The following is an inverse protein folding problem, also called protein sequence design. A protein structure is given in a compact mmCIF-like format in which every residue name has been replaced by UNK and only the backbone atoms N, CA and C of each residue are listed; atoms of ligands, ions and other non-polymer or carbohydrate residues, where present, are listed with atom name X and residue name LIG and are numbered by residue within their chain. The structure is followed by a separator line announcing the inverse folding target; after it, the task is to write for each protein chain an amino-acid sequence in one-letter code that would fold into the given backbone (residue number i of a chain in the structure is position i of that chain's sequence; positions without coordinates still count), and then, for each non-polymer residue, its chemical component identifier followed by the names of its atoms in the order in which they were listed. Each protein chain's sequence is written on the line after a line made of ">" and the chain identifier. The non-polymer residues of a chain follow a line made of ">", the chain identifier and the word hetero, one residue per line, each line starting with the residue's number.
data_IF_329046158271
#
_entry.id   IF_329046158271
#
_cell.length_a   1.000
_cell.length_b   1.000
_cell.length_c   1.000
_cell.angle_alpha   90.00
_cell.angle_beta   90.00
_cell.angle_gamma   90.00
#
_symmetry.space_group_name_H-M   'P 1'
#
loop_
_entity.id
_entity.type
_entity.pdbx_description
1 polymer ?
#
# COMPACT_ATOMS: atom_id res chain seq x y z
N UNK A 1 -18.39 62.20 4.63
CA UNK A 1 -17.73 61.05 5.01
C UNK A 1 -17.95 60.68 6.25
N UNK A 2 -18.75 59.63 6.14
CA UNK A 2 -19.36 58.42 5.32
C UNK A 2 -18.13 57.56 5.26
N UNK A 3 -18.54 56.34 5.93
CA UNK A 3 -17.43 55.15 5.19
C UNK A 3 -16.32 54.75 5.40
N UNK A 4 -15.92 53.54 5.69
CA UNK A 4 -14.45 52.96 6.10
C UNK A 4 -13.58 53.13 7.31
N UNK A 5 -14.26 52.63 8.40
CA UNK A 5 -13.67 51.57 9.73
C UNK A 5 -14.34 50.46 10.25
N UNK A 6 -15.06 49.73 9.84
CA UNK A 6 -16.29 48.77 10.17
C UNK A 6 -15.97 47.51 9.48
N UNK A 7 -15.08 47.21 9.32
CA UNK A 7 -14.90 46.17 8.51
C UNK A 7 -13.59 45.01 9.10
N UNK A 8 -13.09 45.08 10.37
CA UNK A 8 -12.40 43.98 11.32
C UNK A 8 -12.99 43.02 11.88
N UNK A 9 -14.14 43.09 11.66
CA UNK A 9 -15.10 41.99 12.69
C UNK A 9 -15.97 40.46 12.03
N UNK A 10 -15.87 40.50 10.82
CA UNK A 10 -16.73 39.66 9.99
C UNK A 10 -15.15 38.46 8.91
N UNK A 11 -14.14 38.67 9.23
CA UNK A 11 -13.57 37.41 8.47
C UNK A 11 -12.93 36.41 9.63
N UNK A 12 -13.61 36.31 10.67
CA UNK A 12 -13.51 35.19 11.69
C UNK A 12 -14.22 34.19 11.67
N UNK A 13 -15.56 34.19 10.68
CA UNK A 13 -17.22 33.55 11.25
C UNK A 13 -17.36 32.72 9.53
N UNK A 14 -16.24 32.50 9.13
CA UNK A 14 -16.65 31.78 7.94
C UNK A 14 -15.74 30.42 7.04
N UNK A 15 -14.79 29.93 8.49
CA UNK A 15 -14.40 28.47 7.89
C UNK A 15 -14.62 27.77 9.23
N UNK A 16 -16.45 27.39 9.21
CA UNK A 16 -16.71 26.16 9.99
C UNK A 16 -16.73 24.68 8.58
N UNK A 17 -16.28 23.90 9.82
CA UNK A 17 -16.41 22.26 9.44
C UNK A 17 -14.78 22.23 8.58
N UNK A 18 -13.81 22.03 9.26
CA UNK A 18 -13.11 20.44 9.39
C UNK A 18 -13.00 19.80 10.53
N UNK A 19 -14.06 19.09 10.41
CA UNK A 19 -14.26 18.08 11.30
C UNK A 19 -12.93 17.14 10.69
N UNK A 20 -12.26 16.66 11.34
CA UNK A 20 -11.21 15.61 11.22
C UNK A 20 -12.19 14.32 11.96
N UNK A 21 -12.96 14.02 11.11
CA UNK A 21 -13.45 12.77 11.28
C UNK A 21 -12.01 11.97 10.99
N UNK A 22 -11.77 11.69 12.12
CA UNK A 22 -10.73 10.53 12.01
C UNK A 22 -11.16 8.68 10.86
N UNK A 23 -11.22 9.19 9.82
CA UNK A 23 -11.41 7.99 8.86
C UNK A 23 -10.14 6.71 9.44
N UNK A 24 -10.59 5.78 10.31
CA UNK A 24 -9.88 4.83 10.72
C UNK A 24 -9.75 4.15 9.57
N UNK A 25 -8.44 4.42 8.86
CA UNK A 25 -8.16 3.30 7.63
C UNK A 25 -8.05 2.24 7.95
N UNK A 26 -9.37 1.11 7.09
CA UNK A 26 -8.88 -0.42 7.59
C UNK A 26 -7.27 -0.75 7.84
N UNK A 27 -7.05 -1.43 8.88
CA UNK A 27 -5.44 -2.11 8.94
C UNK A 27 -5.20 -2.80 7.45
N UNK A 28 -5.54 -3.39 6.62
CA UNK A 28 -5.72 -3.99 5.42
C UNK A 28 -5.22 -3.04 4.56
N UNK A 29 -5.67 -1.79 4.19
CA UNK A 29 -5.90 -0.63 3.12
C UNK A 29 -4.02 -0.15 4.17
N UNK A 30 -3.83 0.21 4.91
CA UNK A 30 -2.37 0.11 5.59
C UNK A 30 -1.37 -0.62 5.26
N UNK A 31 -1.98 -2.02 5.12
CA UNK A 31 -0.79 -3.38 4.43
C UNK A 31 -0.38 -2.90 3.05
N UNK A 32 -1.46 -2.62 2.07
CA UNK A 32 -1.88 -2.56 0.70
C UNK A 32 -0.97 -0.97 0.64
N UNK A 33 -0.82 0.26 1.54
CA UNK A 33 -0.43 1.39 0.89
C UNK A 33 1.22 0.44 1.20
N UNK A 34 1.76 0.04 1.90
CA UNK A 34 3.19 -0.19 2.85
C UNK A 34 3.69 -1.55 1.13
N UNK A 35 3.03 -2.14 1.04
CA UNK A 35 3.36 -2.73 -0.06
C UNK A 35 3.16 -2.17 -1.80
N UNK A 36 2.47 -1.49 -1.54
CA UNK A 36 2.97 -0.37 -3.06
C UNK A 36 4.38 0.14 -3.03
N UNK A 37 5.07 0.32 -1.91
CA UNK A 37 6.44 1.00 -1.95
C UNK A 37 7.19 -0.11 -1.75
N UNK A 38 7.23 -1.35 -1.34
CA UNK A 38 8.29 -2.21 -2.02
C UNK A 38 8.37 -2.65 -3.33
N UNK A 39 9.65 -2.38 -3.95
CA UNK A 39 9.61 -2.45 -5.49
C UNK A 39 10.22 -3.93 -5.84
N UNK A 40 10.09 -4.71 -7.07
CA UNK A 40 11.03 -5.61 -7.31
C UNK A 40 12.00 -4.71 -8.25
N UNK A 41 13.33 -5.53 -7.50
CA UNK A 41 14.62 -5.11 -7.85
C UNK A 41 14.88 -4.93 -9.22
N UNK A 42 14.44 -6.22 -9.93
CA UNK A 42 14.26 -6.54 -11.57
C UNK A 42 14.02 -5.37 -12.52
N UNK A 43 12.56 -4.94 -12.12
CA UNK A 43 11.71 -4.37 -12.99
C UNK A 43 11.40 -2.85 -12.45
N UNK A 44 11.68 -2.63 -11.25
CA UNK A 44 11.60 -1.42 -10.38
C UNK A 44 10.21 -0.85 -10.53
N UNK A 45 9.65 -1.97 -10.31
CA UNK A 45 7.65 -1.73 -10.44
C UNK A 45 7.29 -2.52 -8.80
N UNK A 46 5.88 -1.85 -8.21
CA UNK A 46 5.73 -2.38 -7.07
C UNK A 46 5.37 -4.04 -7.38
N UNK A 47 5.83 -4.71 -5.89
CA UNK A 47 4.95 -5.88 -5.94
C UNK A 47 3.42 -6.56 -5.81
N UNK A 48 2.72 -5.16 -5.60
CA UNK A 48 1.56 -4.55 -5.48
C UNK A 48 0.87 -4.33 -7.33
N UNK A 49 1.24 -4.03 -7.79
CA UNK A 49 1.09 -3.53 -9.18
C UNK A 49 1.40 -4.29 -10.37
N UNK A 50 2.68 -5.06 -9.93
CA UNK A 50 2.99 -6.39 -10.55
C UNK A 50 2.04 -7.42 -10.43
N UNK A 51 1.00 -7.21 -9.57
CA UNK A 51 -0.16 -8.54 -9.11
C UNK A 51 0.71 -9.72 -8.33
N UNK A 52 1.67 -9.66 -7.51
CA UNK A 52 2.52 -10.67 -6.98
C UNK A 52 1.80 -11.00 -5.51
N UNK A 53 0.75 -10.50 -5.09
CA UNK A 53 0.32 -10.31 -3.67
C UNK A 53 -1.23 -10.69 -3.98
N UNK A 54 -1.12 -12.00 -3.59
CA UNK A 54 -2.85 -13.35 -3.90
C UNK A 54 -3.32 -13.15 -2.54
N UNK A 55 -3.15 -12.74 -1.33
CA UNK A 55 -3.64 -12.40 -0.13
C UNK A 55 -3.49 -11.51 1.08
N UNK A 56 -3.79 -11.23 1.40
CA UNK A 56 -3.34 -10.49 3.05
C UNK A 56 -4.29 -11.08 3.87
N UNK A 57 -4.42 -11.35 4.72
CA UNK A 57 -4.96 -12.26 6.14
C UNK A 57 -4.29 -11.34 7.62
N UNK A 58 -5.47 -10.83 8.09
CA UNK A 58 -4.63 -10.43 8.96
C UNK A 58 -5.51 -10.59 11.12
N UNK A 59 -4.93 -11.19 11.54
CA UNK A 59 -5.54 -12.07 12.54
C UNK A 59 -5.63 -10.63 13.72
N UNK A 60 -6.77 -11.42 14.88
CA UNK A 60 -6.99 -10.58 15.79
C UNK A 60 -5.97 -10.76 16.87
N UNK A 61 -4.83 -11.05 16.84
CA UNK A 61 -3.29 -10.78 17.50
C UNK A 61 -2.17 -9.90 16.59
N UNK A 62 -2.64 -9.57 15.78
CA UNK A 62 -1.63 -8.52 15.00
C UNK A 62 -1.14 -9.28 13.97
N UNK A 63 -0.86 -10.90 14.05
CA UNK A 63 -0.25 -11.24 12.80
C UNK A 63 -0.44 -10.85 11.62
N UNK A 64 0.04 -10.60 10.38
CA UNK A 64 0.00 -10.64 9.14
C UNK A 64 0.32 -11.48 8.56
N UNK A 65 -0.52 -12.33 7.74
CA UNK A 65 -0.32 -13.12 7.08
C UNK A 65 -0.20 -12.91 5.44
N UNK A 66 0.52 -12.31 4.42
CA UNK A 66 0.75 -12.16 2.86
C UNK A 66 0.96 -13.32 2.07
N UNK A 67 0.32 -13.89 1.40
CA UNK A 67 0.35 -15.09 0.59
C UNK A 67 0.79 -14.16 -1.22
N UNK A 68 2.16 -14.52 -1.25
CA UNK A 68 2.79 -14.05 -2.59
C UNK A 68 3.02 -15.18 -3.68
N UNK A 69 3.52 -14.81 -4.91
CA UNK A 69 4.35 -15.41 -5.62
C UNK A 69 5.16 -15.06 -5.97
N UNK A 70 6.40 -15.79 -6.93
CA UNK A 70 7.18 -15.19 -7.69
C UNK A 70 7.34 -14.86 -9.09
N UNK A 71 7.72 -13.88 -10.05
CA UNK A 71 7.58 -13.91 -11.24
C UNK A 71 8.49 -15.20 -11.74
N UNK A 72 9.87 -15.89 -11.20
CA UNK A 72 10.80 -16.54 -11.46
C UNK A 72 11.03 -17.47 -10.48
N UNK A 73 10.50 -18.99 -10.71
CA UNK A 73 11.03 -19.72 -9.37
C UNK A 73 12.04 -19.81 -9.14
N UNK A 74 12.78 -20.10 -7.48
CA UNK A 74 13.94 -19.85 -7.41
C UNK A 74 14.94 -18.73 -7.61
N UNK A 75 14.47 -17.87 -7.47
CA UNK A 75 14.72 -16.37 -7.50
C UNK A 75 15.74 -15.97 -6.30
N UNK A 76 16.64 -15.63 -5.75
CA UNK A 76 17.61 -15.46 -4.99
C UNK A 76 17.22 -14.02 -4.54
N UNK A 77 16.76 -13.24 -4.98
CA UNK A 77 15.59 -12.04 -4.92
C UNK A 77 14.74 -12.26 -4.03
N UNK A 78 13.64 -13.53 -3.77
CA UNK A 78 12.69 -13.55 -3.03
C UNK A 78 13.19 -12.93 -1.65
N UNK A 79 14.37 -13.77 -0.80
CA UNK A 79 14.89 -13.50 0.45
C UNK A 79 14.52 -12.06 0.88
N UNK A 80 15.43 -11.19 -0.49
CA UNK A 80 15.41 -9.07 -0.15
C UNK A 80 14.00 -9.07 -0.48
N UNK A 81 13.14 -9.38 -1.37
CA UNK A 81 11.53 -8.70 -1.44
C UNK A 81 10.72 -9.07 0.23
N UNK A 82 11.08 -10.66 -0.12
CA UNK A 82 10.60 -10.56 1.83
C UNK A 82 10.58 -10.04 2.64
N UNK A 83 11.95 -9.91 3.19
CA UNK A 83 12.21 -9.03 4.11
C UNK A 83 12.15 -7.21 4.20
N UNK A 84 11.98 -7.08 2.74
CA UNK A 84 11.51 -5.58 2.74
C UNK A 84 9.88 -5.58 2.86
N UNK A 85 8.92 -6.69 2.58
CA UNK A 85 7.98 -6.82 2.88
C UNK A 85 7.58 -6.80 4.54
N UNK A 86 8.37 -7.68 4.98
CA UNK A 86 8.57 -8.03 6.77
C UNK A 86 8.28 -6.39 7.26
N UNK A 87 9.79 -5.76 6.74
CA UNK A 87 10.20 -4.51 7.44
C UNK A 87 9.12 -3.37 7.03
N UNK A 88 8.39 -3.10 6.01
CA UNK A 88 7.38 -2.33 5.83
C UNK A 88 6.06 -2.86 6.72
N UNK A 89 5.59 -3.99 6.27
CA UNK A 89 4.76 -4.09 7.53
C UNK A 89 4.68 -3.77 8.72
N UNK A 90 5.63 -4.15 9.56
CA UNK A 90 6.29 -4.18 10.57
C UNK A 90 5.73 -2.60 11.05
N UNK A 91 6.59 -1.87 10.48
CA UNK A 91 6.08 -0.22 10.56
C UNK A 91 4.59 -0.20 11.05
N UNK A 92 3.61 -1.01 11.24
CA UNK A 92 2.02 -0.49 11.32
C UNK A 92 2.17 -0.80 12.55
N UNK A 93 2.00 0.06 13.68
CA UNK A 93 1.83 0.01 14.91
C UNK A 93 0.72 -1.26 15.55
N UNK A 94 -0.19 -1.35 14.28
CA UNK A 94 -1.08 -2.84 14.95
C UNK A 94 -1.03 -3.97 14.70
N UNK A 95 0.14 -4.18 13.40
CA UNK A 95 1.11 -5.36 13.64
C UNK A 95 2.00 -5.74 14.36
N UNK A 96 2.17 -7.06 14.85
CA UNK A 96 3.13 -7.74 16.06
C UNK A 96 3.79 -8.99 15.17
N UNK A 97 3.64 -8.83 14.05
CA UNK A 97 4.40 -10.17 13.38
C UNK A 97 4.18 -10.49 12.19
N UNK A 98 4.73 -10.77 11.22
CA UNK A 98 4.15 -10.42 9.81
C UNK A 98 4.61 -12.26 8.99
N UNK A 99 4.49 -12.67 8.68
CA UNK A 99 4.65 -14.26 7.59
C UNK A 99 4.04 -13.77 6.12
N UNK A 100 5.40 -14.62 5.24
CA UNK A 100 5.17 -14.09 4.22
C UNK A 100 5.16 -15.58 3.38
N UNK A 101 4.09 -15.92 2.65
CA UNK A 101 3.76 -17.43 2.09
C UNK A 101 3.88 -17.14 0.64
N UNK A 102 5.07 -18.13 0.45
CA UNK A 102 5.13 -18.00 -0.78
C UNK A 102 4.44 -19.33 -1.81
N UNK A 103 3.52 -18.69 -2.63
CA UNK A 103 2.86 -19.98 -3.72
C UNK A 103 3.23 -19.97 -5.13
N UNK A 104 3.11 -20.66 -5.63
CA UNK A 104 3.36 -21.01 -7.38
C UNK A 104 2.14 -21.30 -7.96
N UNK A 105 0.99 -21.76 -7.16
CA UNK A 105 -0.44 -22.06 -7.66
C UNK A 105 -1.26 -21.05 -7.26
N UNK A 106 -2.06 -20.42 -7.98
CA UNK A 106 -1.85 -20.61 -9.15
C UNK A 106 -0.76 -20.05 -10.19
N UNK A 107 0.11 -20.13 -11.12
CA UNK A 107 1.12 -19.37 -11.26
C UNK A 107 1.01 -18.14 -12.19
N UNK A 108 1.57 -17.13 -11.79
CA UNK A 108 1.82 -15.89 -12.08
C UNK A 108 1.96 -15.20 -13.89
N UNK A 109 0.98 -14.62 -14.31
CA UNK A 109 0.72 -14.22 -15.53
C UNK A 109 0.58 -12.71 -15.78
N UNK A 110 1.15 -12.13 -16.88
CA UNK A 110 0.98 -10.66 -16.90
C UNK A 110 -0.30 -10.04 -17.31
N UNK A 111 -1.17 -10.75 -17.67
CA UNK A 111 -2.67 -10.52 -17.26
C UNK A 111 -2.96 -10.10 -15.45
N UNK A 112 -2.41 -10.39 -14.29
CA UNK A 112 -2.40 -10.02 -12.94
C UNK A 112 -1.73 -8.53 -12.86
N UNK A 113 -0.64 -7.73 -13.64
CA UNK A 113 -0.33 -6.85 -13.70
C UNK A 113 -1.56 -5.65 -13.72
N UNK A 114 -1.30 -4.41 -12.60
CA UNK A 114 -1.93 -3.35 -13.36
C UNK A 114 -1.86 -2.64 -14.48
N UNK A 115 -3.05 -1.74 -14.70
CA UNK A 115 -2.85 -1.61 -16.53
C UNK A 115 -1.42 -0.26 -16.42
N UNK A 116 -1.42 0.34 -15.51
CA UNK A 116 -0.36 1.02 -15.63
C UNK A 116 1.03 0.40 -15.74
N UNK A 117 1.25 -0.91 -14.80
CA UNK A 117 2.67 -1.72 -14.95
C UNK A 117 2.89 -2.06 -16.37
N UNK A 118 1.65 -2.57 -17.09
CA UNK A 118 1.73 -2.74 -18.63
C UNK A 118 1.89 -1.84 -19.38
N UNK A 119 1.35 -0.65 -19.09
CA UNK A 119 1.83 0.26 -20.46
C UNK A 119 3.37 0.97 -19.94
N UNK A 120 4.03 0.91 -18.90
CA UNK A 120 4.90 1.22 -18.50
C UNK A 120 6.13 0.26 -19.03
N UNK A 121 5.51 -1.06 -19.03
CA UNK A 121 6.48 -2.42 -19.70
C UNK A 121 6.31 -3.03 -21.16
N UNK A 122 5.06 -1.46 -22.00
CA UNK A 122 4.89 -1.24 -23.30
C UNK A 122 4.11 -3.10 -23.94
N UNK A 123 3.21 -3.36 -22.66
CA UNK A 123 2.32 -4.34 -23.21
C UNK A 123 1.53 -4.53 -23.66
N UNK A 124 0.47 -3.14 -24.29
CA UNK A 124 -0.54 -2.85 -24.78
C UNK A 124 -0.82 -3.18 -25.88
#
# INVERSE_FOLDING_TARGET
>A
MKSFLALASIICLMFNKNTMATKKIPIKNQVIEKLKLVLDPELGISVWDLGLIYNILIDKEGICTTTMTLTTIGCPLFAQIQKEIEDRIMEIKEINDVKVELVFDPPWSVEKMSEESKIRLGLD
#
